data_IF_086773957827
#
_entry.id   IF_086773957827
#
_cell.length_a   1.000
_cell.length_b   1.000
_cell.length_c   1.000
_cell.angle_alpha   90.00
_cell.angle_beta   90.00
_cell.angle_gamma   90.00
#
_symmetry.space_group_name_H-M   'P 1'
#
loop_
_entity.id
_entity.type
_entity.pdbx_description
1 polymer ?
#
# COMPACT_ATOMS: atom_id res chain seq x y z
N UNK A 1 -4.49 -2.53 -12.46
CA UNK A 1 -4.48 -2.50 -10.77
C UNK A 1 -4.85 -1.40 -9.85
N UNK A 2 -5.50 -0.49 -10.53
CA UNK A 2 -5.83 0.94 -9.91
C UNK A 2 -6.96 0.84 -8.39
N UNK A 3 -7.65 -0.49 -8.59
CA UNK A 3 -9.14 -0.68 -7.80
C UNK A 3 -8.70 -1.51 -6.60
N UNK A 4 -7.47 -2.18 -6.35
CA UNK A 4 -7.32 -3.23 -5.39
C UNK A 4 -7.44 -2.37 -4.01
N UNK A 5 -6.62 -1.44 -3.71
CA UNK A 5 -6.44 -0.96 -2.42
C UNK A 5 -7.80 0.00 -2.26
N UNK A 6 -8.56 0.04 -2.89
CA UNK A 6 -9.40 1.20 -2.74
C UNK A 6 -10.59 -0.24 -2.41
N UNK A 7 -10.77 -1.28 -3.25
CA UNK A 7 -11.57 -2.37 -2.66
C UNK A 7 -11.61 -3.31 -1.03
N UNK A 8 -10.00 -3.04 -0.67
CA UNK A 8 -9.60 -3.50 0.35
C UNK A 8 -9.70 -2.22 1.46
N UNK A 9 -9.46 -1.29 1.28
CA UNK A 9 -10.17 -0.08 1.70
C UNK A 9 -11.62 -0.28 2.64
N UNK A 10 -12.15 -0.37 1.21
CA UNK A 10 -13.91 -0.66 1.27
C UNK A 10 -14.30 -1.57 2.28
N UNK A 11 -13.51 -3.20 1.82
CA UNK A 11 -13.54 -4.38 2.71
C UNK A 11 -13.35 -3.62 4.17
N UNK A 12 -12.01 -3.15 5.00
CA UNK A 12 -12.15 -2.80 5.90
C UNK A 12 -13.39 -1.93 7.02
N UNK A 13 -13.73 -0.97 5.70
CA UNK A 13 -14.82 -0.16 6.27
C UNK A 13 -15.63 -0.98 6.67
N UNK A 14 -16.68 -1.79 6.33
CA UNK A 14 -17.17 -3.03 6.20
C UNK A 14 -16.85 -3.94 7.29
N UNK A 15 -16.10 -4.13 7.90
CA UNK A 15 -15.47 -4.74 8.92
C UNK A 15 -15.83 -4.17 10.19
N UNK A 16 -15.41 -3.08 10.05
CA UNK A 16 -15.90 -2.23 11.35
C UNK A 16 -16.98 -1.52 11.48
N UNK A 17 -17.98 -1.31 10.52
CA UNK A 17 -19.15 -1.01 10.24
C UNK A 17 -20.24 -2.59 10.93
N UNK A 18 -19.62 -4.00 10.36
CA UNK A 18 -20.66 -4.89 10.73
C UNK A 18 -20.10 -4.87 12.91
N UNK A 19 -18.46 -4.83 12.94
CA UNK A 19 -18.33 -5.40 14.22
C UNK A 19 -19.03 -4.13 14.98
N UNK A 20 -19.14 -3.34 14.59
CA UNK A 20 -19.81 -2.06 14.96
C UNK A 20 -21.76 -2.28 15.64
N UNK A 21 -22.03 -3.22 14.62
CA UNK A 21 -23.33 -3.37 14.30
C UNK A 21 -23.49 -4.51 15.52
N UNK A 22 -22.77 -5.36 15.75
CA UNK A 22 -22.41 -6.84 16.26
C UNK A 22 -22.44 -6.50 17.64
N UNK A 23 -21.67 -4.73 18.06
CA UNK A 23 -21.71 -4.96 19.65
C UNK A 23 -23.35 -4.00 19.64
N UNK A 24 -23.82 -3.67 19.08
CA UNK A 24 -25.32 -3.20 19.43
C UNK A 24 -26.51 -4.02 19.21
N UNK A 25 -26.18 -5.21 19.30
CA UNK A 25 -27.15 -6.67 19.12
C UNK A 25 -26.96 -6.68 21.07
N UNK A 26 -26.28 -6.52 21.84
CA UNK A 26 -26.39 -6.92 23.11
C UNK A 26 -25.36 -7.43 23.68
N UNK A 27 -24.44 -8.16 22.84
CA UNK A 27 -23.09 -8.87 23.24
C UNK A 27 -21.74 -8.32 23.08
N UNK A 28 -21.70 -7.41 23.84
CA UNK A 28 -20.20 -6.57 23.80
C UNK A 28 -19.09 -7.27 24.05
N UNK A 29 -18.82 -8.38 24.81
CA UNK A 29 -17.87 -8.89 24.98
C UNK A 29 -17.44 -9.87 23.30
N UNK A 30 -18.67 -10.00 23.03
CA UNK A 30 -18.39 -11.20 21.28
C UNK A 30 -17.90 -10.24 20.39
N UNK A 31 -18.93 -8.81 20.64
CA UNK A 31 -18.56 -7.78 19.84
C UNK A 31 -17.17 -6.49 19.47
N UNK A 32 -16.55 -6.49 20.71
CA UNK A 32 -15.32 -6.24 20.77
C UNK A 32 -14.15 -7.40 20.42
N UNK A 33 -14.71 -8.38 20.92
CA UNK A 33 -13.36 -8.87 19.77
C UNK A 33 -13.49 -9.36 18.31
N UNK A 34 -14.50 -9.46 17.88
CA UNK A 34 -14.75 -9.35 16.72
C UNK A 34 -13.85 -7.82 15.56
N UNK A 35 -14.51 -6.87 16.75
CA UNK A 35 -13.62 -5.52 16.07
C UNK A 35 -12.13 -5.76 16.08
N UNK A 36 -11.58 -6.10 17.90
CA UNK A 36 -10.82 -6.16 17.81
C UNK A 36 -9.74 -7.24 16.88
N UNK A 37 -10.13 -8.56 16.44
CA UNK A 37 -9.94 -9.77 15.50
C UNK A 37 -9.82 -8.96 13.88
N UNK A 38 -11.11 -8.31 13.67
CA UNK A 38 -10.84 -7.56 12.25
C UNK A 38 -9.73 -6.58 12.24
N UNK A 39 -9.92 -5.19 13.43
CA UNK A 39 -8.71 -4.49 12.89
C UNK A 39 -7.07 -5.23 12.81
N UNK A 40 -7.36 -5.84 13.79
CA UNK A 40 -5.75 -6.80 13.72
C UNK A 40 -5.73 -7.58 12.73
N UNK A 41 -6.39 -8.11 11.97
CA UNK A 41 -6.16 -9.03 10.64
C UNK A 41 -6.23 -7.84 9.66
N UNK A 42 -6.95 -6.97 9.74
CA UNK A 42 -6.84 -5.60 8.37
C UNK A 42 -5.71 -5.00 8.73
N UNK A 43 -5.05 -4.63 10.10
CA UNK A 43 -3.44 -4.11 10.13
C UNK A 43 -2.59 -5.10 9.13
N UNK A 44 -2.64 -6.40 9.85
CA UNK A 44 -1.61 -7.41 9.37
C UNK A 44 -1.98 -8.02 7.76
N UNK A 45 -2.68 -7.72 7.57
CA UNK A 45 -3.04 -8.01 6.07
C UNK A 45 -3.45 -6.83 5.05
N UNK A 46 -4.05 -5.89 5.50
CA UNK A 46 -3.93 -4.50 4.35
C UNK A 46 -2.68 -4.07 4.39
N UNK A 47 -1.70 -3.73 5.64
CA UNK A 47 -0.46 -3.20 5.58
C UNK A 47 0.76 -3.91 4.63
N UNK A 48 0.81 -5.54 4.94
CA UNK A 48 1.70 -5.76 3.87
C UNK A 48 1.08 -5.58 2.34
N UNK A 49 -0.23 -5.66 2.46
CA UNK A 49 -0.68 -5.88 0.76
C UNK A 49 -0.77 -4.19 0.11
N UNK A 50 -1.05 -3.51 0.51
CA UNK A 50 -0.45 -2.26 0.98
C UNK A 50 0.73 -1.93 0.36
N UNK A 51 2.00 -2.42 0.89
CA UNK A 51 3.03 -1.99 0.72
C UNK A 51 4.05 -2.56 -0.70
N UNK A 52 3.31 -4.08 -0.83
CA UNK A 52 3.94 -4.82 -2.23
C UNK A 52 2.98 -3.84 -3.38
N UNK A 53 1.73 -3.57 -2.81
CA UNK A 53 0.79 -2.76 -4.08
C UNK A 53 1.28 -1.78 -4.26
N UNK A 54 2.55 -1.05 -3.83
CA UNK A 54 3.07 0.41 -3.79
C UNK A 54 4.05 -0.11 -4.63
N UNK A 55 5.28 -0.55 -3.69
CA UNK A 55 5.98 -0.93 -4.90
C UNK A 55 6.16 -2.02 -5.96
N UNK A 56 4.37 -2.50 -6.34
CA UNK A 56 4.61 -3.35 -7.83
C UNK A 56 4.62 -1.51 -8.94
N UNK A 57 3.93 -0.89 -8.34
CA UNK A 57 3.86 0.20 -9.78
C UNK A 57 4.88 1.29 -9.86
N UNK A 58 6.00 1.43 -9.17
CA UNK A 58 7.17 2.23 -9.05
C UNK A 58 8.16 1.01 -9.51
N UNK A 59 8.56 1.41 -10.35
CA UNK A 59 9.87 0.03 -10.42
C UNK A 59 10.81 0.22 -9.56
N UNK A 60 11.18 -0.34 -8.76
CA UNK A 60 12.37 -0.39 -7.69
C UNK A 60 13.59 -0.03 -8.29
N UNK A 61 13.87 -0.76 -9.92
CA UNK A 61 14.95 -1.06 -10.31
C UNK A 61 15.09 0.24 -11.08
N UNK A 62 14.19 0.96 -11.43
CA UNK A 62 14.90 2.35 -12.01
C UNK A 62 15.05 3.08 -10.66
N UNK A 63 14.98 3.42 -9.58
CA UNK A 63 15.48 3.65 -8.57
C UNK A 63 16.98 3.28 -7.64
N UNK A 64 16.60 2.14 -8.13
CA UNK A 64 18.07 1.26 -8.11
C UNK A 64 19.19 1.23 -8.32
N UNK A 65 20.30 1.63 -7.85
CA UNK A 65 21.92 2.21 -8.80
C UNK A 65 22.82 0.82 -9.47
N UNK A 66 21.55 0.62 -10.27
CA UNK A 66 22.48 -0.67 -11.32
C UNK A 66 23.40 -0.17 -12.17
N UNK A 67 24.51 -0.89 -12.70
CA UNK A 67 25.00 0.04 -13.43
C UNK A 67 24.24 0.28 -14.68
N UNK A 68 23.33 0.12 -15.16
CA UNK A 68 22.51 0.21 -16.42
C UNK A 68 21.70 1.90 -16.27
N UNK A 69 21.60 2.43 -14.77
CA UNK A 69 20.95 3.59 -14.71
C UNK A 69 21.63 4.62 -14.61
N UNK A 70 22.83 4.18 -13.84
CA UNK A 70 24.10 5.13 -13.40
C UNK A 70 24.81 5.54 -14.42
N UNK A 71 24.88 4.85 -15.63
CA UNK A 71 25.13 5.06 -17.09
C UNK A 71 23.83 6.03 -17.78
N UNK A 72 22.98 6.10 -17.94
CA UNK A 72 22.01 6.48 -18.24
C UNK A 72 21.60 7.76 -17.77
N UNK A 73 22.14 8.23 -16.10
CA UNK A 73 22.52 9.13 -15.42
C UNK A 73 23.48 9.91 -15.94
N UNK A 74 24.92 9.81 -16.10
CA UNK A 74 26.03 10.15 -16.86
C UNK A 74 26.27 10.70 -17.77
N UNK A 75 24.97 9.90 -19.34
CA UNK A 75 24.93 9.96 -20.67
C UNK A 75 23.79 11.70 -20.59
N UNK A 76 22.77 11.67 -19.70
CA UNK A 76 21.68 12.53 -19.05
C UNK A 76 23.03 13.77 -19.01
N UNK A 77 23.97 13.74 -18.07
CA UNK A 77 24.73 14.93 -17.74
C UNK A 77 25.57 15.42 -18.66
N UNK A 78 26.25 14.38 -19.21
CA UNK A 78 27.31 14.68 -20.93
C UNK A 78 26.42 15.92 -21.46
N UNK A 79 25.52 15.10 -21.91
CA UNK A 79 24.69 15.78 -23.10
C UNK A 79 23.69 17.03 -23.06
N UNK A 80 23.91 17.14 -21.83
CA UNK A 80 23.07 19.09 -21.38
C UNK A 80 24.53 19.61 -21.15
N UNK A 81 25.60 19.42 -21.15
CA UNK A 81 26.67 20.32 -20.82
C UNK A 81 27.46 20.48 -22.45
N UNK A 82 27.05 19.63 -23.49
CA UNK A 82 27.10 20.01 -24.50
C UNK A 82 26.31 20.51 -25.36
N UNK A 83 25.06 20.86 -25.13
CA UNK A 83 23.81 21.94 -25.48
C UNK A 83 24.02 23.16 -24.75
N UNK A 84 25.11 23.56 -24.05
CA UNK A 84 25.36 25.03 -23.31
C UNK A 84 26.58 25.52 -24.05
N UNK A 85 27.25 24.90 -25.02
CA UNK A 85 27.91 25.53 -25.70
C UNK A 85 27.93 25.79 -26.69
#
# INVERSE_FOLDING_TARGET
MKYIIKILFAAVVIMVAVGYYFKNTGDHPTGDKWVGLGILGASFILMPIFIYHRWKNKKVKDYMLTEENLKKMRDYGKKKGDLKH
#
